data_IF_617153063311
#
_entry.id   IF_617153063311
#
_cell.length_a   1.000
_cell.length_b   1.000
_cell.length_c   1.000
_cell.angle_alpha   90.00
_cell.angle_beta   90.00
_cell.angle_gamma   90.00
#
_symmetry.space_group_name_H-M   'P 1'
#
loop_
_entity.id
_entity.type
_entity.pdbx_description
1 polymer ?
#
# COMPACT_ATOMS: atom_id res chain seq x y z
N UNK A 1 -3.41 12.80 -10.47
CA UNK A 1 -3.07 12.97 -9.08
C UNK A 1 -2.05 11.50 -8.70
N UNK A 2 -0.67 11.60 -8.28
CA UNK A 2 -0.27 10.18 -8.22
C UNK A 2 0.28 10.46 -6.78
N UNK A 3 0.06 9.39 -5.85
CA UNK A 3 0.48 9.56 -4.50
C UNK A 3 1.25 8.85 -4.76
N UNK A 4 2.45 8.80 -3.83
CA UNK A 4 3.78 8.29 -3.60
C UNK A 4 3.58 8.01 -2.29
N UNK A 5 3.89 6.62 -1.57
CA UNK A 5 4.43 6.46 -0.36
C UNK A 5 6.01 5.42 -0.27
N UNK A 6 6.19 6.15 0.41
CA UNK A 6 7.56 6.08 1.17
C UNK A 6 7.65 4.85 2.62
N UNK A 7 8.00 3.88 2.83
CA UNK A 7 7.53 3.64 3.95
C UNK A 7 9.15 2.99 4.52
N UNK A 8 9.66 3.62 5.39
CA UNK A 8 11.45 3.57 5.68
C UNK A 8 11.41 2.36 6.84
N UNK A 9 10.10 2.86 7.51
CA UNK A 9 10.04 1.82 9.39
C UNK A 9 8.83 1.30 9.10
N UNK A 10 8.46 0.38 10.50
CA UNK A 10 7.46 -0.37 10.54
C UNK A 10 6.18 0.34 10.16
N UNK A 11 5.10 -0.67 9.89
CA UNK A 11 3.65 0.12 9.40
C UNK A 11 2.48 0.46 10.81
N UNK A 12 2.67 1.27 10.81
CA UNK A 12 1.46 1.96 12.01
C UNK A 12 0.21 2.37 11.41
N UNK A 13 -0.66 1.16 11.72
CA UNK A 13 -2.21 1.51 11.45
C UNK A 13 -2.97 2.62 12.16
N UNK A 14 -2.41 2.80 12.67
CA UNK A 14 -3.12 4.24 13.81
C UNK A 14 -2.67 5.47 13.48
N UNK A 15 -1.19 5.75 13.05
CA UNK A 15 -0.78 7.05 12.59
C UNK A 15 -1.70 7.19 10.70
N UNK A 16 -1.60 5.79 10.57
CA UNK A 16 -2.30 5.66 8.74
C UNK A 16 -3.85 6.49 8.88
N UNK A 17 -4.89 6.20 10.27
CA UNK A 17 -6.02 6.01 10.25
C UNK A 17 -5.78 7.48 10.44
N UNK A 18 -5.50 8.60 11.47
CA UNK A 18 -4.80 9.90 12.00
C UNK A 18 -5.30 10.87 10.72
N UNK A 19 -4.43 10.01 9.55
CA UNK A 19 -4.05 10.93 8.13
C UNK A 19 -5.12 11.53 6.84
N UNK A 20 -6.38 11.06 7.75
CA UNK A 20 -8.00 11.57 6.77
C UNK A 20 -7.24 11.09 5.72
N UNK A 21 -7.63 9.87 5.14
CA UNK A 21 -7.25 9.27 3.64
C UNK A 21 -8.72 9.72 2.78
N UNK A 22 -9.20 10.22 3.43
CA UNK A 22 -10.59 10.22 2.26
C UNK A 22 -10.39 10.44 0.61
N UNK A 23 -9.25 11.63 0.63
CA UNK A 23 -9.09 11.95 -0.72
C UNK A 23 -8.47 10.33 -1.60
N UNK A 24 -8.00 9.58 -0.78
CA UNK A 24 -7.54 8.25 -1.62
C UNK A 24 -9.07 7.58 -2.11
N UNK A 25 -10.02 7.79 -1.79
CA UNK A 25 -11.43 7.52 -2.28
C UNK A 25 -11.41 7.87 -3.57
N UNK A 26 -10.68 8.77 -3.79
CA UNK A 26 -11.50 9.58 -5.39
C UNK A 26 -10.25 9.30 -6.24
N UNK A 27 -8.95 8.26 -5.80
CA UNK A 27 -7.75 8.13 -6.55
C UNK A 27 -8.18 7.05 -7.52
N UNK A 28 -8.11 7.13 -8.55
CA UNK A 28 -8.55 6.52 -10.16
C UNK A 28 -6.75 5.62 -10.38
N UNK A 29 -5.39 6.77 -10.36
CA UNK A 29 -4.30 5.86 -10.55
C UNK A 29 -3.14 6.07 -9.34
N UNK A 30 -3.19 5.24 -8.81
CA UNK A 30 -1.81 5.67 -7.41
C UNK A 30 -0.68 4.47 -7.56
N UNK A 31 0.43 5.21 -6.80
CA UNK A 31 1.49 3.85 -7.12
C UNK A 31 1.82 3.68 -5.31
N UNK A 32 2.58 2.48 -5.15
CA UNK A 32 3.03 2.37 -3.89
C UNK A 32 4.38 1.72 -4.45
N UNK A 33 5.60 2.55 -3.33
CA UNK A 33 6.96 1.99 -3.47
C UNK A 33 7.05 1.45 -2.21
N UNK A 34 6.85 0.11 -1.66
CA UNK A 34 7.58 -0.34 -1.00
C UNK A 34 8.97 -0.50 -0.66
N UNK A 35 9.73 0.44 0.23
CA UNK A 35 10.63 0.06 0.56
C UNK A 35 11.49 -0.99 1.54
N UNK A 36 12.79 -1.19 1.63
CA UNK A 36 12.75 -2.81 2.49
C UNK A 36 12.57 -2.47 3.96
N UNK A 37 11.51 -3.50 4.36
CA UNK A 37 10.46 -3.55 5.49
C UNK A 37 9.64 -5.19 5.28
N UNK A 38 9.54 -5.61 6.50
CA UNK A 38 8.67 -6.69 6.48
C UNK A 38 6.98 -6.12 6.39
N UNK A 39 6.69 -4.89 6.36
CA UNK A 39 5.42 -3.92 6.37
C UNK A 39 5.16 -3.61 5.83
N UNK A 40 5.81 -3.53 4.60
CA UNK A 40 4.92 -2.82 2.69
C UNK A 40 3.66 -3.69 2.78
N UNK A 41 3.50 -4.97 2.75
CA UNK A 41 2.45 -5.49 2.05
C UNK A 41 0.92 -5.12 3.17
N UNK A 42 1.49 -4.96 4.30
CA UNK A 42 0.06 -4.88 5.36
C UNK A 42 -0.35 -2.96 4.75
N UNK A 43 0.43 -1.93 4.52
CA UNK A 43 0.42 -1.29 4.47
C UNK A 43 -0.32 -0.76 2.55
N UNK A 44 0.09 -1.58 2.11
CA UNK A 44 -0.17 -1.93 0.54
C UNK A 44 -2.20 -2.45 0.40
N UNK A 45 -2.62 -3.29 1.31
CA UNK A 45 -3.69 -4.11 1.70
C UNK A 45 -4.20 -2.56 1.87
N UNK A 46 -3.41 -2.03 3.38
CA UNK A 46 -4.98 -1.06 3.79
C UNK A 46 -5.04 0.31 2.81
N UNK A 47 -4.36 0.69 2.23
CA UNK A 47 -4.43 1.94 1.24
C UNK A 47 -5.72 1.33 0.23
N UNK A 48 -5.36 -0.05 0.08
CA UNK A 48 -6.10 -0.43 -1.51
C UNK A 48 -7.71 -0.57 -0.77
N UNK A 49 -7.62 -1.05 0.69
CA UNK A 49 -9.12 -0.96 1.17
C UNK A 49 -9.57 -0.15 1.34
N UNK A 50 -8.61 1.30 1.50
CA UNK A 50 -9.45 2.95 1.55
C UNK A 50 -9.48 3.01 0.02
N UNK A 51 -8.78 2.63 -1.08
CA UNK A 51 -9.05 3.00 -2.87
C UNK A 51 -10.09 2.25 -3.06
N UNK A 52 -11.20 1.89 -3.34
CA UNK A 52 -12.38 1.05 -3.68
C UNK A 52 -12.28 1.67 -5.40
N UNK A 53 -12.62 2.93 -5.46
CA UNK A 53 -12.50 3.49 -6.62
C UNK A 53 -11.48 3.62 -7.58
N UNK A 54 -10.51 2.91 -7.47
CA UNK A 54 -8.90 3.09 -8.24
C UNK A 54 -9.45 2.00 -9.49
N UNK A 55 -8.76 2.16 -10.33
CA UNK A 55 -9.03 1.57 -11.58
C UNK A 55 -7.65 1.01 -11.67
N UNK A 56 -6.32 1.42 -11.56
CA UNK A 56 -5.54 0.93 -11.88
C UNK A 56 -4.48 1.37 -10.25
N UNK A 57 -3.57 0.12 -10.08
CA UNK A 57 -2.61 0.08 -8.55
C UNK A 57 -1.19 -0.47 -9.29
N UNK A 58 -0.02 0.75 -9.31
CA UNK A 58 0.85 -0.45 -9.79
C UNK A 58 2.00 -0.20 -8.62
N UNK A 59 2.54 -1.39 -7.83
CA UNK A 59 3.05 -1.92 -6.53
C UNK A 59 4.83 -2.02 -7.08
N UNK A 60 5.13 -0.89 -6.63
CA UNK A 60 6.42 -1.39 -6.86
C UNK A 60 7.74 -2.02 -5.39
N UNK A 61 8.30 -2.92 -5.30
CA UNK A 61 8.90 -3.31 -4.36
C UNK A 61 10.13 -4.09 -4.47
N UNK A 62 10.93 -4.01 -3.68
CA UNK A 62 12.61 -4.88 -3.81
C UNK A 62 12.25 -5.92 -4.32
N UNK A 63 12.99 -6.91 -5.12
CA UNK A 63 13.03 -7.95 -5.55
C UNK A 63 12.79 -9.26 -4.37
N UNK A 64 13.61 -8.87 -3.33
CA UNK A 64 13.59 -9.41 -2.12
C UNK A 64 12.14 -9.81 -1.06
N UNK A 65 11.07 -8.21 -1.31
CA UNK A 65 10.30 -8.43 -0.85
C UNK A 65 8.90 -9.04 -1.82
N UNK A 66 9.11 -9.31 -3.63
CA UNK A 66 8.52 -9.16 -4.09
C UNK A 66 8.07 -10.99 -3.99
N UNK A 67 8.37 -12.21 -3.43
CA UNK A 67 7.90 -12.92 -3.48
C UNK A 67 6.80 -13.46 -1.85
N UNK A 68 7.55 -12.84 -0.90
CA UNK A 68 6.76 -12.62 0.53
C UNK A 68 5.10 -11.63 0.32
N UNK A 69 5.55 -10.19 -0.77
CA UNK A 69 4.33 -9.61 -1.66
C UNK A 69 3.44 -10.96 -2.14
N UNK A 70 3.80 -11.55 -2.90
CA UNK A 70 2.77 -12.18 -3.91
C UNK A 70 2.03 -13.57 -2.77
N UNK A 71 2.82 -14.01 -2.20
CA UNK A 71 2.15 -14.82 -1.36
C UNK A 71 1.32 -14.31 0.02
N UNK A 72 1.50 -13.38 0.83
CA UNK A 72 1.05 -12.46 1.42
C UNK A 72 -0.35 -11.66 1.06
N UNK A 73 -0.14 -11.20 -0.11
CA UNK A 73 -1.01 -10.33 -1.03
C UNK A 73 -1.97 -11.65 -1.91
N UNK A 74 -2.16 -12.73 -1.99
CA UNK A 74 -3.25 -14.26 -2.28
C UNK A 74 -3.66 -14.58 -1.22
N UNK A 75 -3.31 -14.21 0.25
CA UNK A 75 -4.10 -14.83 0.80
C UNK A 75 -5.67 -13.93 0.98
N UNK A 76 -6.71 -14.82 1.43
CA UNK A 76 -8.13 -14.05 1.69
C UNK A 76 -7.52 -13.44 3.12
N UNK A 77 -8.39 -12.41 3.56
CA UNK A 77 -8.25 -11.87 4.51
C UNK A 77 -8.71 -12.69 5.65
#
# INVERSE_FOLDING_TARGET
>A
MLLIIKQKCGFDMGYWKLKNLTFINEIKYFMIELSDGSDGVTLAKYILGCAPKSEKVDIICSPQNLEEFKRKFREPR
#
